data_IF_145879145897
#
_entry.id   IF_145879145897
#
_cell.length_a   1.000
_cell.length_b   1.000
_cell.length_c   1.000
_cell.angle_alpha   90.00
_cell.angle_beta   90.00
_cell.angle_gamma   90.00
#
_symmetry.space_group_name_H-M   'P 1'
#
loop_
_entity.id
_entity.type
_entity.pdbx_description
1 polymer ?
#
# COMPACT_ATOMS: atom_id res chain seq x y z
N UNK A 1 13.01 36.55 -8.96
CA UNK A 1 12.19 37.72 -7.91
C UNK A 1 13.54 38.65 -7.54
N UNK A 2 13.80 39.60 -8.19
CA UNK A 2 14.95 40.80 -8.07
C UNK A 2 14.08 41.98 -7.80
N UNK A 3 12.85 42.85 -7.48
CA UNK A 3 12.68 44.06 -7.27
C UNK A 3 13.95 45.03 -6.95
N UNK A 4 14.35 45.32 -8.13
CA UNK A 4 15.06 46.43 -8.43
C UNK A 4 13.91 48.08 -7.48
N UNK A 5 14.55 48.19 -6.48
CA UNK A 5 13.90 49.04 -5.61
C UNK A 5 14.51 50.51 -6.28
N UNK A 6 13.96 51.53 -7.18
CA UNK A 6 14.29 52.76 -7.65
C UNK A 6 13.67 53.86 -6.97
N UNK A 7 14.93 54.11 -6.20
CA UNK A 7 14.79 55.68 -5.09
C UNK A 7 15.01 56.59 -6.55
N UNK A 8 14.38 57.38 -6.42
CA UNK A 8 13.83 58.98 -7.38
C UNK A 8 14.65 60.00 -6.71
N UNK A 9 16.19 59.85 -7.20
CA UNK A 9 16.44 61.44 -6.63
C UNK A 9 16.95 62.44 -7.98
N UNK A 10 16.32 63.18 -7.45
CA UNK A 10 16.25 64.48 -9.23
C UNK A 10 17.71 64.33 -9.66
N UNK A 11 17.59 64.20 -11.33
CA UNK A 11 18.45 63.75 -11.88
C UNK A 11 19.60 62.60 -11.96
N UNK A 12 19.09 61.58 -12.38
CA UNK A 12 19.69 60.87 -12.97
C UNK A 12 19.30 58.98 -11.84
N UNK A 13 18.41 58.43 -12.86
CA UNK A 13 18.42 56.81 -12.98
C UNK A 13 18.94 56.14 -12.57
N UNK A 14 20.16 56.17 -11.35
CA UNK A 14 21.06 55.07 -10.96
C UNK A 14 20.56 53.56 -10.13
N UNK A 15 20.63 52.78 -10.91
CA UNK A 15 20.20 51.47 -10.63
C UNK A 15 21.16 51.03 -9.84
N UNK A 16 21.08 51.19 -8.05
CA UNK A 16 22.17 50.43 -7.34
C UNK A 16 21.58 49.10 -7.17
N UNK A 17 22.34 48.40 -7.56
CA UNK A 17 22.26 46.72 -7.74
C UNK A 17 22.58 46.74 -5.91
N UNK A 18 21.75 46.45 -4.98
CA UNK A 18 21.50 45.92 -3.75
C UNK A 18 22.17 44.77 -3.36
N UNK A 19 23.77 44.76 -3.09
CA UNK A 19 24.20 43.29 -2.35
C UNK A 19 23.23 42.75 -1.62
N UNK A 20 22.79 43.33 -1.01
CA UNK A 20 21.40 42.95 0.51
C UNK A 20 20.80 41.75 -0.39
N UNK A 21 20.17 42.45 -1.68
CA UNK A 21 18.98 41.61 -2.55
C UNK A 21 19.73 40.20 -3.09
N UNK A 22 21.00 40.01 -3.40
CA UNK A 22 21.74 38.96 -3.98
C UNK A 22 21.85 38.26 -2.62
N UNK A 23 22.35 38.30 -1.30
CA UNK A 23 22.69 37.74 -0.70
C UNK A 23 21.34 37.02 0.09
N UNK A 24 20.06 37.78 -0.07
CA UNK A 24 18.87 37.20 0.34
C UNK A 24 18.13 36.11 -0.46
N UNK A 25 18.80 36.29 -1.71
CA UNK A 25 18.25 35.38 -2.97
C UNK A 25 19.18 33.85 -3.03
N UNK A 26 20.04 34.13 -2.62
CA UNK A 26 21.33 33.36 -2.57
C UNK A 26 20.76 32.21 -1.18
N UNK A 27 20.37 32.59 0.24
CA UNK A 27 20.16 32.11 1.19
C UNK A 27 18.61 31.21 1.03
N UNK A 28 17.63 32.21 -0.02
CA UNK A 28 16.47 30.85 0.13
C UNK A 28 16.38 30.04 -1.01
N UNK A 29 17.64 30.03 -1.91
CA UNK A 29 18.02 29.09 -2.83
C UNK A 29 18.49 27.91 -1.77
N UNK A 30 19.38 28.41 -1.03
CA UNK A 30 20.20 26.93 -0.01
C UNK A 30 19.26 26.43 1.11
N UNK A 31 17.84 27.30 1.15
CA UNK A 31 16.86 26.51 2.23
C UNK A 31 16.00 25.82 1.08
N UNK A 32 15.77 26.09 -0.20
CA UNK A 32 14.95 25.18 -1.54
C UNK A 32 16.25 23.84 -1.70
N UNK A 33 17.37 23.82 -1.69
CA UNK A 33 18.18 22.52 -1.91
C UNK A 33 17.53 22.20 -0.77
N UNK A 34 17.94 22.61 0.22
CA UNK A 34 18.07 21.96 1.75
C UNK A 34 16.73 20.88 1.57
N UNK A 35 15.54 21.84 1.73
CA UNK A 35 14.19 21.24 1.76
C UNK A 35 13.92 19.61 0.59
N UNK A 36 14.54 20.10 -1.13
CA UNK A 36 14.36 19.35 -1.55
C UNK A 36 15.12 18.20 -1.33
N UNK A 37 16.49 18.11 -1.02
CA UNK A 37 17.23 17.26 -0.35
C UNK A 37 16.38 16.04 0.57
N UNK A 38 15.79 16.89 1.59
CA UNK A 38 15.42 16.49 2.88
C UNK A 38 14.19 15.30 1.97
N UNK A 39 13.17 15.81 1.08
CA UNK A 39 12.35 15.72 0.51
C UNK A 39 12.25 14.23 0.03
N UNK A 40 13.66 14.53 -0.98
CA UNK A 40 14.34 13.31 -1.45
C UNK A 40 14.76 12.23 -0.48
N UNK A 41 15.24 12.42 0.86
CA UNK A 41 15.77 11.50 1.79
C UNK A 41 14.33 10.37 2.15
N UNK A 42 13.68 11.28 2.37
CA UNK A 42 12.28 10.77 3.03
C UNK A 42 11.88 9.68 1.89
N UNK A 43 11.58 10.35 0.46
CA UNK A 43 11.16 9.39 -0.47
C UNK A 43 12.01 8.09 -0.81
N UNK A 44 13.17 8.58 -0.63
CA UNK A 44 14.38 7.02 -0.76
C UNK A 44 14.14 6.53 0.51
N UNK A 45 13.94 6.47 1.64
CA UNK A 45 13.85 6.15 2.93
C UNK A 45 12.30 5.32 3.08
N UNK A 46 11.40 6.35 2.73
CA UNK A 46 10.30 5.69 3.01
C UNK A 46 9.67 5.09 1.19
N UNK A 47 10.12 4.16 0.57
CA UNK A 47 9.91 3.58 -0.33
C UNK A 47 9.36 2.30 -0.47
N UNK A 48 8.60 2.09 0.93
CA UNK A 48 7.40 1.42 0.86
C UNK A 48 6.22 1.66 0.23
N UNK A 49 6.36 1.99 -0.73
CA UNK A 49 4.90 1.53 -1.89
C UNK A 49 5.61 0.24 -2.62
N UNK A 50 5.09 -0.66 -1.75
CA UNK A 50 5.13 -1.79 -2.65
C UNK A 50 4.02 -2.02 -3.94
N UNK A 51 4.83 -1.91 -5.11
CA UNK A 51 4.15 -1.74 -6.54
C UNK A 51 4.44 -3.41 -6.64
N UNK A 52 3.89 -3.47 -6.81
CA UNK A 52 2.96 -4.47 -7.34
C UNK A 52 2.96 -4.74 -8.92
N UNK A 53 4.51 -5.33 -9.07
CA UNK A 53 4.44 -5.58 -10.33
C UNK A 53 4.02 -7.00 -10.95
N UNK A 54 3.38 -6.79 -11.80
CA UNK A 54 2.99 -7.80 -12.26
C UNK A 54 4.30 -8.93 -13.13
N UNK A 55 4.12 -9.94 -12.37
CA UNK A 55 4.95 -11.40 -12.69
C UNK A 55 5.28 -11.76 -14.65
N UNK A 56 4.00 -11.21 -15.10
CA UNK A 56 3.87 -11.37 -16.06
C UNK A 56 4.25 -10.20 -17.29
N UNK A 57 4.89 -10.15 -17.92
CA UNK A 57 5.40 -8.96 -19.13
C UNK A 57 4.14 -8.93 -20.37
N UNK A 58 3.63 -9.87 -20.42
CA UNK A 58 2.01 -9.77 -20.77
C UNK A 58 0.88 -10.02 -19.90
N UNK A 59 -0.10 -8.97 -20.69
CA UNK A 59 -1.36 -8.71 -20.03
C UNK A 59 -1.95 -10.33 -19.76
N UNK A 60 -2.64 -10.14 -18.54
CA UNK A 60 -3.25 -11.73 -18.44
C UNK A 60 -5.09 -11.61 -18.65
N UNK A 61 -5.12 -12.60 -19.37
CA UNK A 61 -6.25 -12.86 -20.06
C UNK A 61 -7.20 -13.36 -18.91
N UNK A 62 -9.05 -13.42 -19.61
CA UNK A 62 -9.97 -13.23 -18.63
C UNK A 62 -10.14 -14.95 -17.57
N UNK A 63 -9.65 -15.65 -18.62
CA UNK A 63 -9.27 -16.94 -18.26
C UNK A 63 -8.21 -17.04 -17.22
N UNK A 64 -7.11 -16.42 -16.71
CA UNK A 64 -6.41 -16.40 -15.97
C UNK A 64 -6.70 -16.07 -14.42
N UNK A 65 -6.30 -17.33 -13.53
CA UNK A 65 -6.53 -17.64 -12.07
C UNK A 65 -5.61 -16.63 -11.08
N UNK A 66 -5.37 -15.95 -10.23
CA UNK A 66 -4.22 -15.51 -9.45
C UNK A 66 -4.87 -15.92 -8.49
N UNK A 67 -4.00 -17.48 -8.16
CA UNK A 67 -4.41 -17.90 -6.67
C UNK A 67 -3.61 -18.46 -5.70
N UNK A 68 -3.78 -19.20 -4.43
CA UNK A 68 -2.41 -18.99 -3.35
C UNK A 68 -1.06 -19.71 -4.46
N UNK A 69 -1.38 -20.81 -5.26
CA UNK A 69 -0.41 -21.38 -6.05
C UNK A 69 0.18 -20.53 -6.85
N UNK A 70 -0.02 -18.66 -7.13
CA UNK A 70 0.37 -17.72 -7.62
C UNK A 70 1.18 -16.96 -6.58
N UNK A 71 1.17 -17.16 -5.54
CA UNK A 71 1.80 -15.97 -4.27
C UNK A 71 0.79 -15.44 -3.87
N UNK A 72 -1.13 -15.52 -4.20
CA UNK A 72 -1.34 -14.86 -3.55
C UNK A 72 -1.95 -15.21 -2.40
N UNK A 73 -1.33 -13.67 -1.38
CA UNK A 73 -2.54 -14.43 0.30
C UNK A 73 -2.06 -12.55 0.90
N UNK A 74 -3.28 -12.93 1.53
CA UNK A 74 -3.74 -11.74 2.49
C UNK A 74 -3.50 -11.99 3.97
N UNK A 75 -3.26 -10.97 4.75
CA UNK A 75 -3.25 -10.34 5.94
C UNK A 75 -3.76 -9.24 6.72
N UNK A 76 -4.96 -9.09 7.19
CA UNK A 76 -4.88 -7.74 7.35
C UNK A 76 -5.63 -7.58 9.14
N UNK A 77 -5.47 -6.47 9.86
CA UNK A 77 -5.13 -6.41 10.52
C UNK A 77 -6.09 -5.26 11.19
N UNK A 78 -7.52 -4.96 12.00
CA UNK A 78 -8.18 -3.96 12.44
C UNK A 78 -7.20 -3.30 13.74
N UNK A 79 -6.71 -2.72 13.47
CA UNK A 79 -5.90 -1.94 15.13
C UNK A 79 -5.42 -0.73 14.45
N UNK A 80 -5.50 0.03 15.08
CA UNK A 80 -4.88 1.50 15.31
C UNK A 80 -3.45 1.00 16.07
N UNK A 81 -1.98 1.43 15.56
CA UNK A 81 -0.68 0.81 16.50
C UNK A 81 -0.47 1.33 17.84
N UNK A 82 -1.41 0.92 18.52
CA UNK A 82 -1.54 0.61 20.24
C UNK A 82 -0.21 -0.53 20.44
N UNK A 83 0.11 -0.40 21.74
CA UNK A 83 1.15 -0.82 22.15
C UNK A 83 0.43 -2.41 22.56
N UNK A 84 -0.71 -2.68 22.73
CA UNK A 84 -1.52 -3.79 23.17
C UNK A 84 -1.32 -5.00 22.54
N UNK A 85 -0.98 -5.93 23.03
CA UNK A 85 -0.58 -7.64 22.43
C UNK A 85 -2.16 -8.29 22.43
N UNK A 86 -3.06 -8.10 23.12
CA UNK A 86 -4.38 -8.80 23.20
C UNK A 86 -5.18 -8.72 22.17
N UNK A 87 -6.02 -9.87 21.97
CA UNK A 87 -7.09 -9.68 20.91
C UNK A 87 -8.02 -8.66 21.34
N UNK A 88 -7.64 -7.04 20.68
CA UNK A 88 -8.75 -6.61 20.95
C UNK A 88 -9.86 -6.87 19.27
N UNK A 89 -10.40 -7.72 19.31
CA UNK A 89 -11.66 -7.56 18.40
C UNK A 89 -13.07 -7.93 18.90
N UNK A 90 -13.01 -6.35 19.51
CA UNK A 90 -14.25 -6.22 20.31
C UNK A 90 -15.50 -6.48 19.02
N UNK A 91 -16.74 -7.13 18.98
CA UNK A 91 -17.52 -6.73 18.08
C UNK A 91 -18.02 -4.97 18.12
N UNK A 92 -17.83 -4.52 18.99
CA UNK A 92 -18.43 -3.58 19.24
C UNK A 92 -17.97 -2.30 18.49
N UNK A 93 -16.42 -2.49 17.94
CA UNK A 93 -16.12 -1.69 17.30
C UNK A 93 -15.96 -2.03 15.60
N UNK A 94 -16.20 -3.20 15.65
CA UNK A 94 -16.93 -3.15 14.14
C UNK A 94 -15.90 -4.95 14.02
N UNK A 95 -16.46 -5.89 12.56
CA UNK A 95 -16.22 -7.07 12.09
C UNK A 95 -15.25 -6.59 11.13
N UNK A 96 -14.07 -7.25 10.22
CA UNK A 96 -13.31 -7.34 9.30
C UNK A 96 -14.68 -8.64 8.29
N UNK A 97 -15.01 -8.14 7.74
CA UNK A 97 -15.90 -9.21 6.74
C UNK A 97 -15.32 -9.20 5.48
N UNK A 98 -14.75 -10.17 4.94
CA UNK A 98 -13.90 -10.90 3.91
C UNK A 98 -15.06 -11.26 2.78
N UNK A 99 -15.03 -10.01 1.62
CA UNK A 99 -16.23 -11.05 0.56
C UNK A 99 -15.91 -11.00 -0.55
N UNK A 100 -16.41 -12.24 -1.33
CA UNK A 100 -16.17 -12.66 -2.75
C UNK A 100 -17.51 -11.72 -3.83
N UNK A 101 -16.61 -11.53 -5.03
CA UNK A 101 -18.15 -11.15 -5.78
C UNK A 101 -17.43 -11.55 -7.42
N UNK A 102 -18.61 -12.43 -7.55
CA UNK A 102 -18.64 -12.83 -8.55
C UNK A 102 -19.02 -12.83 -9.91
N UNK A 103 -18.69 -13.09 -10.95
CA UNK A 103 -19.79 -12.44 -12.31
C UNK A 103 -19.34 -13.60 -13.51
N UNK A 104 -20.37 -13.74 -14.55
CA UNK A 104 -19.82 -14.18 -15.46
C UNK A 104 -20.86 -15.10 -15.88
N UNK A 105 -20.76 -15.89 -17.74
CA UNK A 105 -21.84 -16.18 -18.15
C UNK A 105 -21.94 -17.99 -17.63
N UNK A 106 -22.42 -18.44 -17.35
CA UNK A 106 -23.29 -19.56 -16.96
C UNK A 106 -22.69 -20.98 -18.08
N UNK A 107 -22.44 -21.85 -18.60
CA UNK A 107 -22.51 -22.82 -19.39
C UNK A 107 -23.78 -23.04 -20.64
N UNK A 108 -25.03 -22.29 -20.25
CA UNK A 108 -26.72 -22.45 -20.63
C UNK A 108 -26.79 -20.71 -20.99
N UNK A 109 -25.39 -20.04 -21.22
CA UNK A 109 -25.92 -18.88 -22.37
C UNK A 109 -26.34 -17.29 -21.06
N UNK A 110 -27.10 -18.02 -19.56
CA UNK A 110 -27.68 -16.76 -18.82
C UNK A 110 -26.15 -16.46 -17.99
N UNK A 111 -26.74 -15.63 -17.42
CA UNK A 111 -25.08 -14.69 -16.85
C UNK A 111 -25.49 -14.45 -15.02
N UNK A 112 -24.82 -14.88 -14.63
CA UNK A 112 -24.59 -14.93 -13.19
C UNK A 112 -24.07 -13.78 -12.32
N UNK A 113 -24.37 -13.64 -11.16
CA UNK A 113 -23.88 -12.73 -9.81
C UNK A 113 -23.90 -13.59 -9.01
N UNK A 114 -22.91 -13.88 -7.91
CA UNK A 114 -22.51 -14.40 -6.85
C UNK A 114 -21.90 -13.64 -5.53
N UNK A 115 -22.42 -12.90 -4.58
CA UNK A 115 -21.57 -12.71 -3.26
C UNK A 115 -21.87 -13.16 -2.15
N UNK A 116 -20.41 -13.37 -1.95
CA UNK A 116 -20.45 -14.84 -1.05
C UNK A 116 -19.38 -14.06 0.08
N UNK A 117 -19.85 -14.32 1.55
CA UNK A 117 -18.86 -13.87 2.48
C UNK A 117 -17.96 -15.35 3.10
N UNK A 118 -16.83 -14.92 3.10
CA UNK A 118 -15.69 -16.18 3.33
C UNK A 118 -14.80 -15.74 4.68
N UNK A 119 -15.24 -17.04 4.81
CA UNK A 119 -14.66 -17.29 6.68
C UNK A 119 -13.03 -16.82 6.94
N UNK A 120 -13.21 -15.71 7.75
CA UNK A 120 -11.32 -15.64 7.82
C UNK A 120 -11.08 -16.37 9.74
N UNK A 121 -10.18 -16.05 9.68
CA UNK A 121 -9.33 -17.00 10.86
C UNK A 121 -7.91 -15.90 11.36
N UNK A 122 -7.68 -16.01 12.94
CA UNK A 122 -6.80 -15.64 12.94
C UNK A 122 -5.59 -16.00 12.15
N UNK A 123 -4.77 -15.14 11.87
CA UNK A 123 -3.19 -16.04 11.54
C UNK A 123 -2.17 -16.54 12.55
N UNK A 124 -1.79 -18.15 11.88
CA UNK A 124 -1.51 -18.42 12.94
C UNK A 124 0.44 -18.48 12.15
N UNK A 125 1.47 -18.69 13.44
CA UNK A 125 2.86 -18.69 13.07
C UNK A 125 3.27 -19.29 11.93
N UNK A 126 3.05 -20.71 11.68
CA UNK A 126 3.57 -21.13 10.55
C UNK A 126 3.08 -20.21 9.05
N UNK A 127 1.67 -19.70 9.29
CA UNK A 127 1.09 -18.99 8.03
C UNK A 127 1.71 -17.76 7.95
N UNK A 128 2.03 -16.90 8.91
CA UNK A 128 2.96 -15.88 8.85
C UNK A 128 4.38 -16.36 8.21
N UNK A 129 4.49 -17.05 8.56
CA UNK A 129 6.24 -17.85 8.20
C UNK A 129 7.11 -16.91 9.47
N UNK A 130 7.06 -17.20 10.55
CA UNK A 130 7.64 -16.75 11.66
C UNK A 130 8.28 -18.14 12.05
N UNK A 131 7.40 -18.88 12.08
CA UNK A 131 8.20 -20.02 12.86
C UNK A 131 9.63 -20.81 11.88
N UNK A 132 10.56 -21.52 12.64
CA UNK A 132 11.78 -22.42 12.02
C UNK A 132 11.37 -23.26 10.70
N UNK A 133 10.37 -23.49 10.90
CA UNK A 133 10.01 -24.67 10.03
C UNK A 133 8.92 -23.79 8.84
N UNK A 134 9.64 -23.47 7.62
CA UNK A 134 8.77 -22.80 6.45
C UNK A 134 7.60 -23.47 5.95
N UNK A 135 7.68 -24.10 5.86
CA UNK A 135 6.71 -25.93 4.55
C UNK A 135 5.42 -25.27 4.76
N UNK A 136 4.95 -24.16 5.98
CA UNK A 136 3.28 -24.57 6.20
C UNK A 136 3.41 -22.37 5.91
N UNK A 137 4.30 -21.73 5.69
CA UNK A 137 4.57 -20.42 5.40
C UNK A 137 3.67 -19.92 3.50
N UNK A 138 2.90 -19.15 4.48
CA UNK A 138 1.96 -18.43 3.18
C UNK A 138 2.65 -17.39 2.81
N UNK A 139 3.36 -16.35 3.37
CA UNK A 139 3.82 -15.32 3.14
C UNK A 139 5.46 -15.24 2.47
N UNK A 140 6.40 -14.54 1.73
CA UNK A 140 7.71 -14.32 2.27
C UNK A 140 8.14 -14.28 3.11
N UNK A 141 9.49 -14.39 2.80
CA UNK A 141 10.44 -14.17 4.25
C UNK A 141 10.22 -12.56 4.38
N UNK A 142 10.20 -12.51 5.79
CA UNK A 142 9.83 -10.93 6.57
C UNK A 142 11.37 -10.78 6.97
N UNK A 143 11.29 -9.26 6.15
CA UNK A 143 12.95 -8.61 6.41
C UNK A 143 13.14 -8.96 8.46
N UNK A 144 14.21 -8.48 8.43
CA UNK A 144 14.64 -9.12 10.64
C UNK A 144 14.40 -7.84 11.00
N UNK A 145 13.77 -6.82 10.54
CA UNK A 145 13.20 -5.43 11.18
C UNK A 145 11.47 -5.69 11.26
N UNK A 146 10.87 -6.00 10.45
CA UNK A 146 9.57 -6.29 10.34
C UNK A 146 8.93 -7.33 11.23
N UNK A 147 9.98 -8.55 11.43
CA UNK A 147 9.81 -9.94 11.62
C UNK A 147 8.74 -9.67 13.75
N UNK A 148 9.79 -8.96 14.27
CA UNK A 148 9.40 -8.45 15.60
C UNK A 148 7.89 -7.63 15.39
N UNK A 149 7.51 -6.73 14.48
CA UNK A 149 6.18 -6.18 14.92
C UNK A 149 5.15 -6.98 14.07
N UNK A 150 5.50 -7.86 13.10
CA UNK A 150 4.20 -8.87 12.52
C UNK A 150 4.24 -10.09 14.08
N UNK A 151 4.91 -10.93 14.43
CA UNK A 151 5.53 -11.12 15.68
C UNK A 151 4.49 -10.76 17.24
N UNK A 152 4.38 -9.74 17.23
CA UNK A 152 3.65 -8.35 18.01
C UNK A 152 1.93 -8.27 17.72
N UNK A 153 2.05 -8.35 16.25
CA UNK A 153 0.49 -8.02 15.67
C UNK A 153 -0.01 -9.26 15.56
N UNK A 154 0.43 -10.27 15.15
CA UNK A 154 0.14 -11.80 14.84
C UNK A 154 -1.57 -12.32 15.50
N UNK A 155 -1.57 -12.13 16.90
CA UNK A 155 -2.77 -12.56 17.04
C UNK A 155 -4.12 -11.53 16.56
N UNK A 156 -3.80 -10.36 16.20
CA UNK A 156 -4.59 -9.14 15.39
C UNK A 156 -4.70 -9.59 13.74
N UNK A 157 -4.21 -10.17 13.54
CA UNK A 157 -4.50 -10.63 11.92
C UNK A 157 -5.27 -11.25 11.34
N UNK A 158 -6.10 -10.95 10.68
CA UNK A 158 -6.79 -12.26 9.94
C UNK A 158 -6.23 -12.60 8.31
N UNK A 159 -6.76 -13.98 8.48
CA UNK A 159 -6.61 -15.02 7.22
C UNK A 159 -7.32 -15.54 6.94
N UNK A 160 -7.41 -15.56 5.47
CA UNK A 160 -8.38 -16.38 4.80
C UNK A 160 -8.12 -17.75 4.59
N UNK A 161 -8.43 -18.70 4.07
CA UNK A 161 -8.48 -20.44 3.58
C UNK A 161 -7.89 -19.85 2.51
N UNK A 162 -6.25 -20.94 2.37
CA UNK A 162 -6.05 -20.93 0.39
C UNK A 162 -6.96 -21.18 -0.47
N UNK A 163 -8.19 -22.03 -0.43
CA UNK A 163 -8.96 -22.55 -1.08
C UNK A 163 -9.65 -20.74 -1.60
N UNK A 164 -9.89 -20.06 -0.58
CA UNK A 164 -11.35 -18.74 -0.98
C UNK A 164 -10.05 -17.48 -1.77
N UNK A 165 -8.48 -17.69 -1.32
CA UNK A 165 -7.61 -16.77 -1.83
C UNK A 165 -7.41 -17.08 -3.34
N UNK A 166 -8.65 -16.61 -4.21
CA UNK A 166 -8.27 -16.42 -5.71
C UNK A 166 -9.05 -15.45 -6.44
N UNK A 167 -8.62 -14.86 -7.40
CA UNK A 167 -8.95 -13.65 -8.05
C UNK A 167 -9.25 -13.73 -9.44
N UNK A 168 -9.45 -13.46 -10.83
CA UNK A 168 -9.72 -13.29 -12.09
C UNK A 168 -10.61 -12.72 -13.09
N UNK A 169 -10.27 -11.82 -13.48
CA UNK A 169 -10.83 -11.07 -14.53
C UNK A 169 -10.53 -9.76 -13.86
N UNK A 170 -11.21 -8.83 -14.63
CA UNK A 170 -11.21 -7.24 -14.09
C UNK A 170 -12.58 -6.88 -13.85
N UNK A 171 -12.89 -5.47 -13.23
CA UNK A 171 -13.95 -5.11 -13.74
C UNK A 171 -14.96 -4.88 -14.63
N UNK A 172 -14.24 -4.69 -16.23
CA UNK A 172 -14.77 -4.63 -17.02
C UNK A 172 -14.77 -6.29 -18.06
N UNK A 173 -14.22 -7.80 -17.59
CA UNK A 173 -14.29 -8.71 -17.62
C UNK A 173 -15.52 -9.07 -18.36
N UNK A 174 -15.80 -10.04 -18.95
CA UNK A 174 -17.07 -10.92 -19.32
C UNK A 174 -17.60 -11.69 -18.04
N UNK A 175 -16.28 -12.39 -16.94
CA UNK A 175 -16.36 -12.55 -15.88
C UNK A 175 -14.95 -12.18 -15.23
N UNK A 176 -15.81 -12.08 -13.92
CA UNK A 176 -14.79 -11.49 -12.66
C UNK A 176 -14.72 -12.38 -11.51
N UNK A 177 -13.72 -12.41 -10.62
CA UNK A 177 -13.88 -12.58 -9.43
C UNK A 177 -13.09 -11.68 -8.43
N UNK A 178 -13.75 -10.69 -7.68
CA UNK A 178 -13.15 -9.61 -6.82
C UNK A 178 -12.82 -9.93 -5.36
N UNK A 179 -12.01 -9.88 -4.89
CA UNK A 179 -12.03 -9.99 -3.43
C UNK A 179 -12.82 -8.22 -2.58
N UNK A 180 -13.33 -7.97 -1.67
CA UNK A 180 -13.66 -6.92 -0.85
C UNK A 180 -13.25 -7.27 0.40
N UNK A 181 -12.83 -6.42 0.99
CA UNK A 181 -12.81 -6.16 3.15
C UNK A 181 -13.48 -4.93 2.92
N UNK A 182 -14.39 -5.21 4.34
CA UNK A 182 -15.63 -4.19 4.63
C UNK A 182 -15.13 -3.92 5.76
#
# INVERSE_FOLDING_TARGET
FGETVSLRVDEGTDQVKSLAGTCCSLLILIVIVAYAWMKMDVLLEKKDIDIVSTINELHYGDDFVFSYDNGFNIALAFTAYDSEREQILDPSYGELVFNSYEWGPNPDGSYFTRRERLEAHICTREELGIDENREGARFMPLHEQGANLIELYQKKLLCLDKRDLFIYGDYNSMQARQLNVQ
#
